data_IF_943104278440
#
_entry.id   IF_943104278440
#
_cell.length_a   1.000
_cell.length_b   1.000
_cell.length_c   1.000
_cell.angle_alpha   90.00
_cell.angle_beta   90.00
_cell.angle_gamma   90.00
#
_symmetry.space_group_name_H-M   'P 1'
#
loop_
_entity.id
_entity.type
_entity.pdbx_description
1 polymer ?
#
# COMPACT_ATOMS: atom_id res chain seq x y z
N UNK A 1 -16.96 -47.05 -4.39
CA UNK A 1 -17.21 -45.82 -4.76
C UNK A 1 -15.79 -44.47 -4.72
N UNK A 2 -15.54 -44.30 -3.24
CA UNK A 2 -15.19 -43.66 -2.69
C UNK A 2 -13.53 -44.40 -2.43
N UNK A 3 -12.80 -45.40 -2.23
CA UNK A 3 -11.63 -45.90 -2.89
C UNK A 3 -11.58 -45.21 -4.17
N UNK A 4 -12.12 -45.79 -4.95
CA UNK A 4 -11.97 -45.25 -6.71
C UNK A 4 -11.86 -43.88 -6.40
N UNK A 5 -12.34 -43.11 -5.77
CA UNK A 5 -12.15 -41.26 -6.09
C UNK A 5 -11.14 -40.86 -4.91
N UNK A 6 -10.46 -41.79 -4.26
CA UNK A 6 -9.21 -41.60 -3.69
C UNK A 6 -8.03 -41.47 -4.35
N UNK A 7 -8.26 -42.64 -5.38
CA UNK A 7 -7.21 -43.33 -6.34
C UNK A 7 -7.15 -41.90 -7.05
N UNK A 8 -8.09 -41.89 -8.01
CA UNK A 8 -8.19 -40.70 -9.11
C UNK A 8 -7.37 -39.22 -8.30
N UNK A 9 -8.09 -38.90 -6.87
CA UNK A 9 -7.48 -37.84 -6.31
C UNK A 9 -5.84 -38.13 -6.23
N UNK A 10 -5.38 -39.24 -5.92
CA UNK A 10 -4.08 -39.44 -5.89
C UNK A 10 -3.15 -39.66 -7.00
N UNK A 11 -3.80 -39.98 -7.76
CA UNK A 11 -2.99 -39.70 -9.15
C UNK A 11 -3.46 -38.82 -9.78
N UNK A 12 -4.10 -37.72 -9.61
CA UNK A 12 -4.36 -36.27 -10.08
C UNK A 12 -2.81 -35.61 -9.08
N UNK A 13 -3.05 -35.98 -8.08
CA UNK A 13 -2.10 -35.13 -7.03
C UNK A 13 -0.25 -35.58 -7.73
N UNK A 14 -0.15 -36.85 -8.07
CA UNK A 14 1.30 -37.24 -8.57
C UNK A 14 1.33 -36.94 -9.92
N UNK A 15 0.19 -36.38 -10.76
CA UNK A 15 0.82 -36.46 -12.05
C UNK A 15 0.83 -34.03 -12.66
N UNK A 16 0.21 -33.76 -11.40
CA UNK A 16 -0.11 -32.01 -11.76
C UNK A 16 0.70 -31.36 -10.46
N UNK A 17 0.35 -31.73 -8.98
CA UNK A 17 1.00 -31.09 -8.07
C UNK A 17 2.33 -31.63 -7.68
N UNK A 18 3.01 -30.47 -8.11
CA UNK A 18 4.66 -30.32 -7.53
C UNK A 18 4.87 -28.90 -7.62
N UNK A 19 5.99 -28.54 -6.83
CA UNK A 19 6.68 -27.48 -6.49
C UNK A 19 6.90 -26.84 -8.42
N UNK A 20 6.36 -25.54 -7.84
CA UNK A 20 6.74 -24.50 -8.94
C UNK A 20 7.18 -23.31 -8.59
N UNK A 21 8.24 -23.09 -9.36
CA UNK A 21 9.30 -21.97 -9.29
C UNK A 21 9.08 -20.83 -10.27
N UNK A 22 8.29 -19.57 -9.88
CA UNK A 22 7.99 -18.51 -10.15
C UNK A 22 9.39 -17.62 -10.90
N UNK A 23 9.08 -17.38 -11.97
CA UNK A 23 10.67 -16.49 -13.11
C UNK A 23 10.45 -15.40 -12.03
N UNK A 24 11.61 -14.81 -11.51
CA UNK A 24 11.40 -13.36 -10.91
C UNK A 24 11.17 -12.26 -11.85
N UNK A 25 10.59 -11.24 -10.93
CA UNK A 25 10.16 -9.61 -11.49
C UNK A 25 11.58 -9.36 -11.81
N UNK A 26 10.87 -7.84 -12.75
CA UNK A 26 12.23 -7.04 -13.25
C UNK A 26 12.34 -6.53 -11.78
N UNK A 27 13.79 -5.80 -11.72
CA UNK A 27 14.68 -5.35 -10.64
C UNK A 27 14.12 -6.03 -9.09
N UNK A 28 13.61 -7.47 -9.31
CA UNK A 28 13.19 -8.14 -7.79
C UNK A 28 14.27 -8.32 -6.81
N UNK A 29 15.54 -7.57 -7.44
CA UNK A 29 16.73 -7.54 -5.90
C UNK A 29 16.71 -5.62 -4.90
N UNK A 30 15.83 -5.38 -5.71
CA UNK A 30 15.44 -3.69 -5.87
C UNK A 30 14.14 -3.63 -5.16
N UNK A 31 13.48 -4.31 -4.76
CA UNK A 31 11.95 -4.61 -4.03
C UNK A 31 12.24 -4.14 -2.75
N UNK A 32 11.24 -3.49 -2.10
CA UNK A 32 11.67 -3.20 -0.42
C UNK A 32 11.31 -4.07 0.42
N UNK A 33 10.53 -5.16 -0.28
CA UNK A 33 9.77 -6.33 0.19
C UNK A 33 11.54 -7.16 0.19
N UNK A 34 12.29 -7.31 -0.53
CA UNK A 34 13.27 -8.13 -1.11
C UNK A 34 14.61 -7.49 -0.06
N UNK A 35 15.09 -6.07 -0.01
CA UNK A 35 15.73 -5.44 0.95
C UNK A 35 15.78 -5.29 2.56
N UNK A 36 14.15 -5.34 2.34
CA UNK A 36 13.85 -5.32 4.06
C UNK A 36 13.93 -3.52 4.66
N UNK A 37 13.64 -2.73 3.98
CA UNK A 37 14.12 -1.29 3.71
C UNK A 37 12.84 -1.04 4.66
N UNK A 38 11.79 -0.80 4.53
CA UNK A 38 10.69 -0.38 4.67
C UNK A 38 10.72 -0.23 5.94
N UNK A 39 10.00 0.96 6.73
CA UNK A 39 9.83 1.17 7.89
C UNK A 39 9.47 0.74 9.10
N UNK A 40 8.35 -0.72 8.41
CA UNK A 40 7.86 -1.65 9.50
C UNK A 40 8.63 -2.67 9.88
N UNK A 41 9.99 -2.34 9.52
CA UNK A 41 11.06 -3.81 10.13
C UNK A 41 11.87 -3.01 11.11
N UNK A 42 11.60 -1.91 11.64
CA UNK A 42 11.79 -1.57 12.92
C UNK A 42 13.38 -1.28 12.77
N UNK A 43 14.17 -1.21 12.02
CA UNK A 43 15.58 -0.91 11.75
C UNK A 43 15.76 0.41 12.00
N UNK A 44 16.75 0.82 13.08
CA UNK A 44 17.18 2.11 13.36
C UNK A 44 17.44 3.39 12.43
N UNK A 45 17.63 2.65 11.23
CA UNK A 45 18.32 2.70 10.15
C UNK A 45 17.09 3.32 9.32
N UNK A 46 15.91 2.33 8.95
CA UNK A 46 14.77 2.74 8.49
C UNK A 46 13.57 3.97 9.06
N UNK A 47 14.50 4.32 10.33
CA UNK A 47 13.59 5.54 10.65
C UNK A 47 13.99 6.64 9.93
N UNK A 48 12.41 7.19 9.12
CA UNK A 48 12.71 8.51 8.95
C UNK A 48 12.97 9.16 9.64
N UNK A 49 13.88 10.41 9.06
CA UNK A 49 14.14 11.46 9.45
C UNK A 49 13.13 12.12 9.34
N UNK A 50 11.65 12.53 9.72
CA UNK A 50 10.55 13.21 9.87
C UNK A 50 10.30 14.94 9.82
N UNK A 51 10.87 15.53 8.77
CA UNK A 51 11.59 17.12 9.60
C UNK A 51 10.42 17.67 10.51
N UNK A 52 11.81 18.19 11.34
CA UNK A 52 10.50 18.80 12.09
C UNK A 52 10.88 20.18 12.42
N UNK A 53 9.90 21.23 12.22
CA UNK A 53 10.36 22.37 12.30
C UNK A 53 10.07 23.33 13.83
N UNK A 54 11.35 24.09 13.94
CA UNK A 54 11.49 24.78 15.36
C UNK A 54 10.38 25.95 15.22
N UNK A 55 9.70 26.23 16.52
CA UNK A 55 8.79 27.58 16.11
C UNK A 55 9.99 29.00 15.76
N UNK A 56 9.79 29.97 14.95
CA UNK A 56 9.87 31.22 15.00
C UNK A 56 10.57 31.87 16.48
N UNK A 57 12.19 31.92 16.53
CA UNK A 57 12.41 32.83 18.41
C UNK A 57 11.81 33.68 18.20
N UNK A 58 11.11 34.89 17.63
CA UNK A 58 10.38 36.18 17.74
C UNK A 58 9.21 35.63 18.02
N UNK A 59 8.59 34.74 18.35
CA UNK A 59 7.27 34.43 18.85
C UNK A 59 7.33 34.66 20.41
N UNK A 60 6.17 35.13 21.24
CA UNK A 60 5.78 34.77 22.29
C UNK A 60 5.82 33.44 22.62
N UNK A 61 6.04 33.20 24.16
CA UNK A 61 5.94 31.40 24.82
C UNK A 61 4.64 31.10 24.57
N UNK A 62 2.95 31.78 24.96
CA UNK A 62 2.62 31.01 24.26
C UNK A 62 1.94 30.56 22.48
N UNK A 63 2.48 31.35 22.21
CA UNK A 63 2.70 30.85 20.53
C UNK A 63 3.76 30.02 19.96
N UNK A 64 4.64 30.19 20.89
CA UNK A 64 5.81 29.23 20.73
C UNK A 64 5.13 27.56 21.20
N UNK A 65 4.32 27.73 21.95
CA UNK A 65 3.83 26.34 22.65
C UNK A 65 2.54 25.92 22.09
N UNK A 66 2.10 26.72 21.17
CA UNK A 66 1.25 26.63 19.96
C UNK A 66 1.58 25.99 18.84
N UNK A 67 2.28 26.61 18.45
CA UNK A 67 3.32 25.75 17.32
C UNK A 67 3.90 24.62 17.45
N UNK A 68 4.63 24.24 18.82
CA UNK A 68 5.35 23.04 19.34
C UNK A 68 4.06 21.64 18.84
N UNK A 69 2.74 22.28 19.47
CA UNK A 69 1.72 21.44 19.31
C UNK A 69 1.31 20.96 17.78
N UNK A 70 1.41 22.26 17.10
CA UNK A 70 0.64 22.15 15.27
C UNK A 70 1.57 20.82 14.82
N UNK A 71 3.03 21.61 14.68
CA UNK A 71 4.24 20.89 14.81
C UNK A 71 4.39 19.25 14.83
N UNK A 72 3.90 19.00 16.52
CA UNK A 72 3.70 17.38 16.69
C UNK A 72 2.25 16.64 15.76
N UNK A 73 1.41 17.26 15.35
CA UNK A 73 0.09 17.29 14.73
C UNK A 73 0.73 16.73 13.35
N UNK A 74 1.63 17.74 12.71
CA UNK A 74 2.06 17.32 11.22
C UNK A 74 3.17 16.68 11.15
N UNK A 75 4.03 16.59 12.39
CA UNK A 75 5.28 15.13 12.34
C UNK A 75 3.96 14.00 11.89
N UNK A 76 2.93 14.22 12.75
CA UNK A 76 2.00 12.66 12.95
C UNK A 76 1.65 12.50 11.27
N UNK A 77 0.86 13.39 10.72
CA UNK A 77 0.60 13.55 9.63
C UNK A 77 1.57 13.06 8.29
N UNK A 78 2.96 14.01 8.81
CA UNK A 78 3.80 13.25 7.35
C UNK A 78 3.90 11.79 7.52
N UNK A 79 4.14 11.32 8.76
CA UNK A 79 4.58 9.93 9.40
C UNK A 79 3.62 9.05 8.45
N UNK A 80 2.51 9.00 9.05
CA UNK A 80 1.23 8.40 8.47
C UNK A 80 1.38 8.53 7.10
N UNK A 81 1.31 9.46 6.28
CA UNK A 81 1.62 9.12 4.83
C UNK A 81 3.01 8.69 4.41
N UNK A 82 4.13 8.84 4.89
CA UNK A 82 5.03 8.01 4.28
C UNK A 82 4.50 6.51 4.29
N UNK A 83 3.84 6.03 5.80
CA UNK A 83 3.36 4.86 5.59
C UNK A 83 2.57 4.33 5.34
N UNK A 84 1.93 5.01 4.60
CA UNK A 84 0.56 4.33 3.86
C UNK A 84 0.95 4.58 2.47
N UNK A 85 1.91 5.37 1.87
CA UNK A 85 2.63 4.97 0.14
C UNK A 85 3.66 3.95 0.43
N UNK A 86 4.18 3.50 1.39
CA UNK A 86 5.00 2.38 1.90
C UNK A 86 4.20 1.01 1.00
N UNK A 87 2.92 1.24 2.32
CA UNK A 87 2.03 0.12 2.43
C UNK A 87 1.67 -0.03 0.95
N UNK A 88 1.49 1.16 0.02
CA UNK A 88 0.80 0.72 -1.02
C UNK A 88 2.28 -0.11 -1.66
N UNK A 89 3.24 0.53 -1.74
CA UNK A 89 4.45 -0.06 -2.54
C UNK A 89 4.42 -1.50 -2.25
N UNK A 90 4.78 -1.89 -1.09
CA UNK A 90 4.62 -3.25 -0.75
C UNK A 90 3.51 -4.30 -0.86
N UNK A 91 2.26 -3.76 -0.91
CA UNK A 91 0.92 -4.17 -1.95
C UNK A 91 1.19 -4.78 -2.95
N UNK A 92 2.08 -3.93 -4.14
CA UNK A 92 1.76 -3.61 -5.21
C UNK A 92 2.93 -4.87 -5.74
N UNK A 93 4.45 -4.53 -4.99
CA UNK A 93 5.33 -5.67 -4.91
C UNK A 93 5.09 -7.25 -5.06
N UNK A 94 4.01 -7.33 -3.80
CA UNK A 94 3.52 -8.53 -3.73
C UNK A 94 2.16 -9.07 -4.45
N UNK A 95 1.91 -8.14 -4.93
CA UNK A 95 0.55 -8.56 -5.91
C UNK A 95 1.61 -9.05 -7.46
N UNK A 96 2.59 -8.45 -8.17
CA UNK A 96 3.26 -9.00 -9.16
C UNK A 96 4.04 -9.90 -8.92
N UNK A 97 4.09 -10.60 -7.72
CA UNK A 97 4.87 -11.80 -6.95
C UNK A 97 3.94 -12.95 -7.35
N UNK A 98 2.25 -12.37 -7.09
CA UNK A 98 1.49 -13.42 -7.18
C UNK A 98 1.61 -13.26 -8.70
N UNK A 99 0.77 -12.55 -9.44
CA UNK A 99 0.93 -12.85 -10.89
C UNK A 99 2.49 -13.73 -11.67
N UNK A 100 3.44 -13.77 -11.41
CA UNK A 100 4.41 -14.38 -11.30
C UNK A 100 4.40 -15.63 -11.01
N UNK A 101 3.67 -15.43 -9.88
CA UNK A 101 3.16 -17.77 -9.31
C UNK A 101 2.03 -18.19 -10.21
N UNK A 102 1.12 -17.30 -10.10
CA UNK A 102 0.04 -17.44 -11.21
C UNK A 102 0.42 -18.12 -12.47
N UNK A 103 1.26 -17.09 -12.95
CA UNK A 103 1.76 -17.69 -14.20
C UNK A 103 2.75 -19.51 -14.22
N UNK A 104 3.48 -19.12 -13.52
CA UNK A 104 4.35 -20.43 -13.46
C UNK A 104 3.49 -21.29 -13.06
N UNK A 105 2.56 -21.39 -12.20
CA UNK A 105 1.39 -22.45 -12.19
C UNK A 105 0.50 -22.94 -13.14
N UNK A 106 0.55 -21.89 -14.04
CA UNK A 106 -0.59 -22.09 -15.58
C UNK A 106 0.32 -22.71 -16.43
N UNK A 107 1.97 -22.25 -16.63
CA UNK A 107 2.59 -22.99 -17.39
C UNK A 107 2.92 -24.85 -16.66
N UNK A 108 2.82 -24.75 -15.68
CA UNK A 108 3.16 -26.21 -14.84
C UNK A 108 1.43 -26.96 -15.35
N UNK A 109 0.22 -26.69 -16.22
CA UNK A 109 -0.62 -27.45 -16.15
C UNK A 109 -1.32 -27.26 -14.46
N UNK A 110 -0.95 -26.34 -13.62
CA UNK A 110 -1.76 -26.43 -11.94
C UNK A 110 -2.81 -25.39 -11.90
N UNK A 111 -3.82 -26.02 -11.53
CA UNK A 111 -4.95 -25.14 -12.01
C UNK A 111 -5.26 -24.55 -9.68
N UNK A 112 -4.37 -25.31 -9.27
CA UNK A 112 -4.34 -24.97 -7.61
C UNK A 112 -3.36 -25.04 -7.52
N UNK A 113 -2.92 -24.13 -6.25
CA UNK A 113 -1.52 -24.16 -6.04
C UNK A 113 -0.81 -25.50 -5.54
N UNK A 114 -0.06 -26.05 -5.06
CA UNK A 114 0.67 -27.04 -4.13
C UNK A 114 0.62 -26.58 -3.17
N UNK A 115 0.09 -26.90 -2.04
CA UNK A 115 0.04 -26.20 -0.40
C UNK A 115 -0.72 -27.39 0.68
N UNK A 116 -0.17 -27.13 1.39
CA UNK A 116 -1.17 -27.88 2.75
C UNK A 116 -2.40 -27.89 2.32
N UNK A 117 -2.95 -26.52 2.16
CA UNK A 117 -4.57 -26.40 1.96
C UNK A 117 -4.82 -27.66 0.98
N UNK A 118 -4.29 -27.45 -0.33
CA UNK A 118 -4.71 -28.47 -1.12
C UNK A 118 -4.77 -29.70 -1.42
N UNK A 119 -3.82 -30.37 -0.09
CA UNK A 119 -3.80 -31.19 0.32
C UNK A 119 -4.67 -31.84 1.66
N UNK A 120 -5.42 -30.81 2.15
CA UNK A 120 -6.13 -31.27 3.02
C UNK A 120 -7.62 -31.26 2.41
N UNK A 121 -7.66 -30.65 1.66
CA UNK A 121 -8.99 -30.54 0.33
C UNK A 121 -9.07 -32.09 -0.12
N UNK A 122 -8.34 -32.21 -0.60
CA UNK A 122 -8.14 -33.44 -1.37
C UNK A 122 -8.26 -34.58 -0.25
N UNK A 123 -7.94 -34.63 0.63
CA UNK A 123 -8.33 -35.62 1.72
C UNK A 123 -9.85 -35.75 2.36
N UNK A 124 -10.47 -34.83 2.22
CA UNK A 124 -11.57 -34.40 2.75
C UNK A 124 -12.81 -35.23 1.62
N UNK A 125 -12.46 -35.95 1.25
CA UNK A 125 -13.49 -36.68 0.08
C UNK A 125 -15.07 -37.03 0.23
N UNK A 126 -15.43 -36.79 1.77
CA UNK A 126 -16.81 -36.91 2.07
C UNK A 126 -17.77 -35.60 1.34
N UNK A 127 -16.71 -34.13 1.09
CA UNK A 127 -17.65 -33.37 1.04
C UNK A 127 -17.30 -32.63 0.24
N UNK A 128 -17.24 -33.56 -1.04
CA UNK A 128 -16.95 -33.00 -2.60
C UNK A 128 -18.33 -33.25 -3.32
N UNK A 129 -18.81 -31.76 -3.73
CA UNK A 129 -20.00 -31.97 -4.52
C UNK A 129 -19.56 -33.02 -5.62
N UNK A 130 -20.58 -33.80 -5.91
CA UNK A 130 -20.32 -34.65 -7.10
C UNK A 130 -19.94 -33.68 -8.24
N UNK A 131 -18.68 -33.72 -8.72
CA UNK A 131 -18.05 -32.87 -9.69
C UNK A 131 -18.45 -33.65 -11.01
N UNK A 132 -19.26 -33.54 -11.56
CA UNK A 132 -19.04 -33.52 -13.23
C UNK A 132 -18.54 -33.58 -13.56
N UNK A 133 -17.56 -34.86 -14.55
CA UNK A 133 -16.56 -34.95 -14.93
C UNK A 133 -16.54 -34.00 -16.36
N UNK A 134 -15.95 -32.84 -15.98
CA UNK A 134 -15.16 -32.43 -16.80
C UNK A 134 -13.59 -32.21 -17.22
N UNK A 135 -13.12 -33.90 -16.64
CA UNK A 135 -12.51 -34.34 -18.00
C UNK A 135 -12.72 -34.61 -19.16
N UNK A 136 -12.56 -33.50 -19.55
CA UNK A 136 -12.17 -33.50 -21.64
C UNK A 136 -11.77 -32.43 -22.35
N UNK A 137 -10.74 -32.07 -22.58
CA UNK A 137 -9.83 -31.00 -23.56
C UNK A 137 -9.38 -29.93 -22.37
N UNK A 138 -8.55 -30.08 -21.95
CA UNK A 138 -7.65 -28.65 -21.94
C UNK A 138 -7.58 -28.10 -23.91
N UNK A 139 -7.66 -27.96 -24.07
CA UNK A 139 -7.62 -27.17 -25.47
C UNK A 139 -6.38 -26.51 -25.78
N UNK A 140 -5.81 -26.31 -26.80
CA UNK A 140 -4.68 -25.79 -27.33
C UNK A 140 -4.68 -24.59 -27.29
N UNK A 141 -6.00 -24.01 -26.61
CA UNK A 141 -5.97 -22.67 -26.65
C UNK A 141 -6.24 -22.12 -25.17
N UNK A 142 -5.77 -22.80 -23.90
CA UNK A 142 -5.70 -23.01 -22.93
C UNK A 142 -4.15 -23.23 -22.40
N UNK A 143 -3.55 -23.17 -23.25
CA UNK A 143 -1.77 -23.36 -23.29
C UNK A 143 -1.68 -21.78 -22.85
N UNK A 144 -1.02 -21.16 -21.92
CA UNK A 144 -0.46 -20.58 -21.43
C UNK A 144 0.17 -19.23 -22.67
N UNK A 145 -0.62 -18.04 -21.95
CA UNK A 145 -0.61 -16.75 -23.54
C UNK A 145 0.49 -16.30 -22.49
N UNK A 146 1.77 -15.67 -23.51
CA UNK A 146 2.32 -13.91 -22.72
C UNK A 146 1.75 -13.16 -23.12
N UNK A 147 0.96 -12.50 -23.78
CA UNK A 147 -0.05 -11.41 -24.38
C UNK A 147 -1.42 -11.84 -22.75
N UNK A 148 -1.62 -13.32 -22.33
CA UNK A 148 -2.46 -13.47 -21.01
C UNK A 148 -1.59 -12.71 -19.81
N UNK A 149 -0.39 -13.31 -19.75
CA UNK A 149 0.63 -12.67 -18.77
C UNK A 149 0.85 -10.41 -18.97
N UNK A 150 1.21 -10.15 -19.93
CA UNK A 150 0.99 -8.81 -19.73
C UNK A 150 -0.18 -8.28 -19.46
N UNK A 151 -1.35 -8.59 -19.62
CA UNK A 151 -2.68 -8.05 -19.56
C UNK A 151 -3.02 -8.43 -17.80
N UNK A 152 -2.42 -9.42 -17.12
CA UNK A 152 -2.20 -9.44 -15.87
C UNK A 152 -2.05 -8.35 -15.18
N UNK A 153 -0.09 -8.54 -15.32
CA UNK A 153 0.45 -7.02 -14.65
C UNK A 153 -0.08 -5.98 -15.50
N UNK A 154 -0.89 -5.57 -16.76
CA UNK A 154 -1.72 -4.37 -16.70
C UNK A 154 -2.48 -4.54 -15.71
N UNK A 155 -3.71 -5.40 -15.89
CA UNK A 155 -4.34 -4.88 -14.47
C UNK A 155 -3.83 -4.58 -12.94
N UNK A 156 -3.01 -5.22 -12.63
CA UNK A 156 -2.08 -4.86 -11.52
C UNK A 156 -1.63 -3.34 -11.21
N UNK A 157 -1.22 -2.95 -12.60
CA UNK A 157 -0.35 -1.45 -13.20
C UNK A 157 -1.61 -0.75 -13.01
N UNK A 158 -2.93 -1.07 -13.55
CA UNK A 158 -3.94 0.28 -13.71
C UNK A 158 -4.62 0.21 -12.13
N UNK A 159 -5.08 -0.74 -11.22
CA UNK A 159 -5.33 -1.40 -10.02
C UNK A 159 -4.56 -0.40 -9.15
N UNK A 160 -3.24 -0.24 -9.12
CA UNK A 160 -2.46 0.46 -8.39
C UNK A 160 -2.31 1.79 -8.68
N UNK A 161 -2.26 2.11 -10.29
CA UNK A 161 -1.79 3.35 -10.25
C UNK A 161 -3.38 4.47 -9.77
N UNK A 162 -4.53 3.15 -9.57
CA UNK A 162 -6.35 4.23 -9.04
C UNK A 162 -5.88 4.46 -8.04
N UNK A 163 -5.33 3.26 -7.01
CA UNK A 163 -4.69 3.73 -5.74
C UNK A 163 -4.26 4.30 -5.52
N UNK A 164 -3.08 5.05 -5.81
CA UNK A 164 -1.77 5.77 -5.90
C UNK A 164 -2.64 7.07 -6.20
N UNK A 165 -3.57 7.36 -7.02
CA UNK A 165 -3.81 8.38 -7.47
C UNK A 165 -5.17 9.09 -6.12
N UNK A 166 -5.83 8.24 -5.70
CA UNK A 166 -6.57 8.30 -4.88
C UNK A 166 -5.87 8.18 -3.32
N UNK A 167 -4.84 7.59 -3.06
CA UNK A 167 -4.09 8.06 -2.05
C UNK A 167 -3.78 9.49 -2.18
N UNK A 168 -3.15 10.03 -3.10
CA UNK A 168 -2.64 10.95 -2.66
C UNK A 168 -3.44 12.18 -3.05
N UNK A 169 -4.84 12.20 -3.54
CA UNK A 169 -6.16 13.00 -3.59
C UNK A 169 -5.78 13.27 -2.17
N UNK A 170 -6.36 12.24 -1.40
CA UNK A 170 -6.32 12.67 -0.02
C UNK A 170 -5.98 12.89 0.81
N UNK A 171 -4.38 12.50 0.90
CA UNK A 171 -3.15 13.42 1.45
C UNK A 171 -3.09 14.87 1.69
N UNK A 172 -3.58 15.34 0.21
CA UNK A 172 -3.98 16.53 -0.09
C UNK A 172 -4.76 17.19 0.71
N UNK A 173 -5.84 16.27 0.30
CA UNK A 173 -7.10 17.37 1.61
C UNK A 173 -6.66 16.90 2.54
N UNK A 174 -6.17 15.79 3.50
CA UNK A 174 -5.71 16.02 5.07
C UNK A 174 -4.84 17.15 5.44
N UNK A 175 -3.67 17.21 4.26
CA UNK A 175 -2.58 18.51 4.54
C UNK A 175 -3.51 19.71 4.50
N UNK A 176 -4.24 19.97 4.17
CA UNK A 176 -5.01 20.92 3.75
C UNK A 176 -6.03 21.63 4.59
N UNK A 177 -7.12 20.30 5.09
CA UNK A 177 -7.78 20.53 5.88
C UNK A 177 -6.89 20.80 7.91
N UNK A 178 -5.87 20.41 7.82
CA UNK A 178 -5.08 20.20 9.01
C UNK A 178 -4.43 21.63 8.64
N UNK A 179 -4.40 22.56 7.75
CA UNK A 179 -3.68 23.80 7.62
C UNK A 179 -4.89 24.48 8.22
N UNK A 180 -6.01 24.20 7.81
CA UNK A 180 -6.91 25.42 7.72
C UNK A 180 -6.93 25.59 9.20
N UNK A 181 -7.69 24.39 9.87
CA UNK A 181 -7.95 23.78 11.43
C UNK A 181 -6.63 24.61 12.43
N UNK A 182 -5.09 24.45 11.85
CA UNK A 182 -4.35 25.29 12.14
C UNK A 182 -4.22 26.88 12.34
N UNK A 183 -4.56 27.27 11.18
CA UNK A 183 -4.76 28.48 10.51
C UNK A 183 -5.97 29.47 11.64
N UNK A 184 -6.76 28.56 11.95
CA UNK A 184 -7.73 29.11 12.49
C UNK A 184 -7.63 29.11 13.88
N UNK A 185 -6.54 28.06 14.69
CA UNK A 185 -6.61 28.54 15.97
C UNK A 185 -5.27 28.80 16.15
N UNK A 186 -4.26 29.68 15.28
CA UNK A 186 -3.69 30.55 15.87
C UNK A 186 -4.15 31.87 15.38
N UNK A 187 -4.92 32.02 15.06
CA UNK A 187 -5.77 33.46 14.67
C UNK A 187 -6.45 33.52 15.97
N UNK A 188 -7.13 32.47 16.43
CA UNK A 188 -7.96 32.61 18.00
C UNK A 188 -7.07 32.81 19.04
N UNK A 189 -5.91 32.34 18.93
CA UNK A 189 -4.96 32.29 19.58
C UNK A 189 -4.31 33.92 20.18
N UNK A 190 -4.14 34.41 18.86
CA UNK A 190 -3.72 36.23 18.57
C UNK A 190 -4.68 36.72 19.51
N UNK A 191 -5.77 36.42 18.89
CA UNK A 191 -6.95 37.41 19.80
C UNK A 191 -7.06 36.84 21.31
N UNK A 192 -7.37 36.08 21.44
CA UNK A 192 -7.01 36.02 23.08
C UNK A 192 -5.26 36.65 23.75
N UNK A 193 -4.70 36.96 23.23
CA UNK A 193 -3.30 37.74 23.39
C UNK A 193 -3.50 39.07 23.35
N UNK A 194 -4.16 39.16 22.36
CA UNK A 194 -4.29 41.01 21.74
C UNK A 194 -5.54 41.59 21.52
N UNK A 195 -6.73 41.11 22.79
CA UNK A 195 -8.04 41.58 22.34
C UNK A 195 -8.68 42.96 22.11
N UNK A 196 -7.59 43.70 22.07
CA UNK A 196 -7.78 45.23 21.66
C UNK A 196 -7.19 45.25 20.27
N UNK A 197 -6.25 44.42 19.86
CA UNK A 197 -5.95 44.33 18.07
C UNK A 197 -7.17 44.22 17.60
N UNK A 198 -7.57 42.92 18.19
CA UNK A 198 -9.09 42.40 17.54
C UNK A 198 -10.07 42.97 17.15
N UNK A 199 -9.96 44.18 17.85
CA UNK A 199 -11.46 45.05 17.78
C UNK A 199 -11.11 46.02 16.40
N UNK A 200 -9.72 46.77 15.84
CA UNK A 200 -9.46 47.42 14.89
C UNK A 200 -8.84 46.91 13.26
N UNK A 201 -9.62 45.13 13.47
CA UNK A 201 -8.79 44.29 12.45
C UNK A 201 -10.15 43.24 11.91
N UNK A 202 -10.88 43.86 11.80
CA UNK A 202 -11.96 43.65 10.56
C UNK A 202 -11.96 43.63 9.16
N UNK A 203 -10.79 43.73 8.71
CA UNK A 203 -10.39 43.35 7.24
C UNK A 203 -9.01 42.01 7.80
N UNK A 204 -9.58 40.83 7.22
CA UNK A 204 -9.14 39.58 7.83
C UNK A 204 -7.65 39.60 8.17
N UNK A 205 -6.62 39.07 9.07
CA UNK A 205 -5.61 39.23 9.35
C UNK A 205 -5.03 37.74 8.69
N UNK A 206 -4.53 37.89 7.28
CA UNK A 206 -3.95 36.49 6.85
C UNK A 206 -2.67 36.52 7.62
N UNK A 207 -2.65 34.66 8.18
CA UNK A 207 -1.55 34.29 9.07
C UNK A 207 -0.28 33.80 7.98
N UNK A 208 0.63 34.91 8.04
CA UNK A 208 1.88 34.59 7.35
C UNK A 208 2.34 32.85 7.11
N UNK A 209 2.49 32.21 5.61
CA UNK A 209 2.61 30.64 5.63
C UNK A 209 3.96 30.07 6.85
N UNK A 210 4.80 30.89 7.20
CA UNK A 210 5.78 30.53 7.88
C UNK A 210 5.52 30.07 9.85
N UNK A 211 4.35 30.82 10.05
CA UNK A 211 4.08 30.96 11.33
C UNK A 211 2.49 29.08 11.27
N UNK A 212 2.39 29.11 10.29
CA UNK A 212 2.17 27.50 10.20
C UNK A 212 1.51 27.18 8.62
N UNK A 213 2.94 26.88 8.70
CA UNK A 213 3.13 25.74 7.48
C UNK A 213 2.37 25.11 6.77
N UNK A 214 2.07 24.44 5.73
CA UNK A 214 1.14 23.25 5.10
C UNK A 214 2.51 22.76 5.10
N UNK A 215 1.82 21.09 5.68
CA UNK A 215 2.29 19.65 5.14
C UNK A 215 2.35 19.07 3.78
N UNK A 216 3.96 19.73 3.17
CA UNK A 216 4.00 18.76 1.73
C UNK A 216 3.51 17.53 1.53
N UNK A 217 2.94 17.14 0.31
CA UNK A 217 2.66 16.26 -0.15
C UNK A 217 3.21 16.00 -1.68
N UNK A 218 4.05 14.72 -1.69
CA UNK A 218 4.22 15.08 -3.40
C UNK A 218 3.35 14.79 -4.02
N UNK A 219 3.58 15.29 -5.30
CA UNK A 219 2.26 15.23 -6.38
C UNK A 219 2.68 13.68 -7.04
N UNK A 220 3.44 12.82 -6.73
CA UNK A 220 4.15 11.95 -7.24
C UNK A 220 4.95 10.97 -6.74
N UNK A 221 4.75 9.69 -6.65
CA UNK A 221 5.96 8.33 -6.12
C UNK A 221 5.95 7.01 -6.88
N UNK A 222 6.80 6.86 -7.01
CA UNK A 222 6.97 5.02 -7.74
C UNK A 222 6.68 4.35 -7.07
N UNK A 223 6.27 3.57 -7.81
CA UNK A 223 5.18 2.01 -7.44
C UNK A 223 6.22 0.94 -7.40
N UNK A 224 7.34 1.02 -8.49
CA UNK A 224 7.96 -0.43 -8.42
C UNK A 224 9.37 0.36 -8.97
N UNK A 225 10.71 -0.10 -8.61
CA UNK A 225 12.01 0.29 -9.21
C UNK A 225 11.86 0.33 -10.63
N UNK A 226 12.46 1.25 -11.23
CA UNK A 226 12.72 1.92 -12.06
C UNK A 226 14.11 0.88 -13.13
#
# INVERSE_FOLDING_TARGET
EFVQMRKRIEERRRRVMCSVTPQAPQCYSEYVTFTGSYMLDGKPSSKLHIPTITPPPSLCEPMKELFRQQESRRVKLRLQHSIEREKLILSCEQEILRVHCRAARTIANQTVPFSACTMLLDSEVYNMPHVQQTDEKTSVRDRFNARQFISWLQDVDDKYDKMKTSLLMRQQHEAAALNAVQRMEWQQKQEELEPTAAIKAHGGFEVPPFYVPMVDVDDDFDLLPA
#
